data_IF_210683644243
#
_entry.id   IF_210683644243
#
_cell.length_a   1.000
_cell.length_b   1.000
_cell.length_c   1.000
_cell.angle_alpha   90.00
_cell.angle_beta   90.00
_cell.angle_gamma   90.00
#
_symmetry.space_group_name_H-M   'P 1'
#
loop_
_entity.id
_entity.type
_entity.pdbx_description
1 polymer ?
#
# COMPACT_ATOMS: atom_id res chain seq x y z
N UNK A 1 5.54 -24.12 -21.29
CA UNK A 1 4.20 -23.31 -20.95
C UNK A 1 4.38 -22.60 -20.16
N UNK A 2 4.96 -21.26 -20.33
CA UNK A 2 4.94 -20.03 -19.14
C UNK A 2 3.85 -20.04 -18.45
N UNK A 3 3.76 -20.26 -16.95
CA UNK A 3 3.06 -19.90 -16.22
C UNK A 3 2.50 -18.23 -16.44
N UNK A 4 1.17 -18.13 -16.91
CA UNK A 4 0.77 -16.65 -17.08
C UNK A 4 1.19 -16.03 -15.96
N UNK A 5 1.89 -14.81 -16.45
CA UNK A 5 1.91 -12.94 -15.47
C UNK A 5 0.15 -12.70 -15.22
N UNK A 6 0.11 -13.16 -14.19
CA UNK A 6 -1.17 -12.11 -13.44
C UNK A 6 -0.65 -11.06 -13.32
N UNK A 7 -0.52 -10.48 -14.47
CA UNK A 7 -0.57 -8.74 -14.34
C UNK A 7 -2.20 -8.49 -14.06
N UNK A 8 -2.14 -8.19 -12.85
CA UNK A 8 -2.80 -7.22 -12.55
C UNK A 8 -3.01 -6.59 -10.47
N UNK A 9 -2.91 -6.01 -9.98
CA UNK A 9 -3.10 -4.58 -9.55
C UNK A 9 -2.66 -3.59 -9.54
N UNK A 10 -3.26 -2.35 -9.56
CA UNK A 10 -2.39 -1.17 -10.22
C UNK A 10 -3.28 -0.04 -9.95
N UNK A 11 -3.22 0.66 -8.40
CA UNK A 11 -4.52 1.75 -8.74
C UNK A 11 -3.35 3.55 -8.47
N UNK A 12 -1.80 2.80 -7.99
CA UNK A 12 -0.93 3.78 -8.26
C UNK A 12 0.40 2.86 -8.49
N UNK A 13 0.72 3.07 -9.76
CA UNK A 13 2.36 2.43 -10.21
C UNK A 13 3.39 3.17 -8.94
N UNK A 14 4.06 1.85 -8.48
CA UNK A 14 5.19 2.33 -7.74
C UNK A 14 6.28 2.67 -8.51
N UNK A 15 7.39 3.66 -8.43
CA UNK A 15 7.85 4.39 -8.68
C UNK A 15 9.38 3.56 -8.49
N UNK A 16 10.75 2.87 -9.13
CA UNK A 16 11.89 2.59 -8.16
C UNK A 16 12.06 2.90 -6.94
N UNK A 17 12.23 3.02 -5.96
CA UNK A 17 12.90 3.46 -4.97
C UNK A 17 11.46 3.39 -3.51
N UNK A 18 10.48 3.30 -4.68
CA UNK A 18 9.32 3.74 -3.72
C UNK A 18 9.03 2.44 -2.54
N UNK A 19 8.66 2.89 -1.38
CA UNK A 19 7.64 1.99 -0.57
C UNK A 19 6.19 3.29 -0.37
N UNK A 20 5.22 2.23 -0.61
CA UNK A 20 3.68 2.37 -0.41
C UNK A 20 2.89 1.88 0.66
N UNK A 21 2.12 2.19 1.22
CA UNK A 21 1.04 1.47 2.20
C UNK A 21 -0.24 2.41 1.71
N UNK A 22 -1.46 1.90 1.04
CA UNK A 22 -2.67 2.57 0.83
C UNK A 22 -4.06 1.35 0.89
N UNK A 23 -5.05 2.28 1.53
CA UNK A 23 -5.89 1.64 2.13
C UNK A 23 -7.61 1.84 1.21
N UNK A 24 -7.98 1.11 0.80
CA UNK A 24 -9.10 0.99 -0.04
C UNK A 24 -10.57 1.43 0.16
N UNK A 25 -10.86 2.79 0.86
CA UNK A 25 -11.68 2.95 1.98
C UNK A 25 -12.94 3.28 1.25
N UNK A 26 -13.23 3.27 0.08
CA UNK A 26 -14.47 3.20 -0.84
C UNK A 26 -15.27 1.60 -0.59
N UNK A 27 -14.10 0.48 -0.45
CA UNK A 27 -15.25 -1.22 -0.15
C UNK A 27 -14.90 -1.40 0.92
N UNK A 28 -14.52 -0.25 2.53
CA UNK A 28 -14.27 -1.07 3.75
C UNK A 28 -15.29 -0.65 4.30
N UNK A 29 -16.68 0.53 3.86
CA UNK A 29 -17.62 0.67 4.24
C UNK A 29 -17.79 1.59 5.91
N UNK A 30 -18.72 1.13 6.60
CA UNK A 30 -18.69 1.64 8.19
C UNK A 30 -17.03 1.95 8.75
N UNK A 31 -16.25 1.10 8.46
CA UNK A 31 -15.24 0.63 9.25
C UNK A 31 -14.40 1.28 8.60
N UNK A 32 -14.20 2.11 7.51
CA UNK A 32 -13.56 3.04 7.17
C UNK A 32 -12.22 3.81 7.91
N UNK A 33 -13.83 5.01 8.60
CA UNK A 33 -13.16 5.72 9.14
C UNK A 33 -12.12 5.36 10.84
N UNK A 34 -12.51 3.87 11.31
CA UNK A 34 -12.27 3.39 12.57
C UNK A 34 -10.79 2.90 12.02
N UNK A 35 -10.50 2.47 10.70
CA UNK A 35 -9.19 1.86 10.31
C UNK A 35 -8.33 3.32 10.08
N UNK A 36 -8.83 4.34 9.82
CA UNK A 36 -7.92 5.86 9.50
C UNK A 36 -7.72 6.05 10.55
N UNK A 37 -8.32 6.12 11.95
CA UNK A 37 -8.09 6.35 12.94
C UNK A 37 -7.54 5.71 14.04
N UNK A 38 -7.34 4.42 13.37
CA UNK A 38 -6.35 3.59 14.13
C UNK A 38 -5.04 3.47 13.63
N UNK A 39 -4.83 4.15 12.01
CA UNK A 39 -3.75 4.75 11.01
C UNK A 39 -3.02 5.38 11.97
N UNK A 40 -3.77 6.57 12.28
CA UNK A 40 -3.29 7.66 12.42
C UNK A 40 -2.66 7.76 13.99
N UNK A 41 -3.21 6.92 15.05
CA UNK A 41 -2.85 6.16 16.57
C UNK A 41 -1.78 5.44 16.27
N UNK A 42 -1.16 4.86 14.78
CA UNK A 42 -0.13 4.16 15.16
C UNK A 42 1.22 5.13 14.07
N UNK A 43 1.05 6.39 14.45
CA UNK A 43 1.89 7.11 13.65
C UNK A 43 2.17 7.18 11.82
N UNK A 44 1.30 7.11 11.47
CA UNK A 44 1.01 7.64 10.07
C UNK A 44 0.46 8.89 9.64
N UNK A 45 0.83 9.52 8.87
CA UNK A 45 0.77 10.74 8.63
C UNK A 45 -0.40 10.61 7.70
N UNK A 46 -1.38 12.25 7.94
CA UNK A 46 -2.77 12.35 7.43
C UNK A 46 -2.63 11.47 6.41
N UNK A 47 -3.21 10.78 5.87
CA UNK A 47 -3.79 10.19 4.29
C UNK A 47 -3.88 11.33 3.12
N UNK A 48 -3.04 11.04 2.35
CA UNK A 48 -3.70 11.38 0.86
C UNK A 48 -4.61 10.77 -0.11
N UNK A 49 -5.67 11.37 -0.28
CA UNK A 49 -6.95 10.46 -1.12
C UNK A 49 -6.54 10.43 -2.48
N UNK A 50 -6.71 9.16 -3.46
CA UNK A 50 -6.74 8.88 -4.51
C UNK A 50 -7.95 8.26 -5.27
N UNK A 51 -8.80 8.71 -6.23
CA UNK A 51 -9.41 8.21 -6.81
C UNK A 51 -9.38 7.09 -8.35
N UNK A 52 -9.38 6.02 -8.23
CA UNK A 52 -9.14 5.32 -9.68
C UNK A 52 -10.28 5.02 -9.55
N UNK A 53 -10.40 4.55 -11.29
CA UNK A 53 -11.56 3.84 -12.11
C UNK A 53 -10.99 3.15 -12.67
N UNK A 54 -11.83 1.82 -12.20
CA UNK A 54 -11.46 0.24 -12.74
C UNK A 54 -11.85 0.17 -14.33
N UNK A 55 -11.36 -0.75 -15.14
CA UNK A 55 -11.83 -0.59 -16.63
C UNK A 55 -13.40 -0.96 -16.96
N UNK A 56 -13.66 -1.81 -15.41
CA UNK A 56 -15.15 -1.94 -15.67
C UNK A 56 -15.79 -0.82 -15.26
N UNK A 57 -15.56 0.34 -14.82
CA UNK A 57 -15.92 1.32 -14.57
C UNK A 57 -16.74 1.91 -13.12
N UNK A 58 -15.78 1.05 -12.44
CA UNK A 58 -16.27 0.83 -10.85
C UNK A 58 -15.16 2.61 -10.76
N UNK A 59 -15.59 3.00 -9.82
CA UNK A 59 -14.63 4.09 -8.67
C UNK A 59 -14.50 3.28 -7.73
N UNK A 60 -13.13 3.44 -7.97
CA UNK A 60 -12.17 3.56 -6.10
C UNK A 60 -11.76 4.73 -5.30
N UNK A 61 -12.02 4.31 -4.24
CA UNK A 61 -10.96 5.58 -3.42
C UNK A 61 -9.88 5.08 -2.25
N UNK A 62 -9.10 5.45 -2.42
CA UNK A 62 -7.46 4.86 -1.88
C UNK A 62 -7.29 5.98 -1.03
N UNK A 63 -6.85 5.62 0.19
CA UNK A 63 -6.13 6.55 1.67
C UNK A 63 -5.00 6.21 1.14
N UNK A 64 -3.81 7.11 0.71
CA UNK A 64 -2.25 6.63 0.79
C UNK A 64 -1.90 6.85 1.98
N UNK A 65 -1.45 5.84 2.80
CA UNK A 65 -1.13 6.35 4.98
C UNK A 65 0.50 6.60 4.76
N UNK A 66 0.76 6.10 3.79
CA UNK A 66 2.45 6.33 3.87
C UNK A 66 3.08 5.91 2.42
N UNK A 67 4.16 7.07 2.18
CA UNK A 67 4.82 6.73 0.51
C UNK A 67 6.20 7.63 1.10
N UNK A 68 6.91 6.87 0.81
CA UNK A 68 8.16 6.93 1.51
C UNK A 68 9.38 6.67 -0.44
N UNK A 69 10.43 7.86 -0.27
CA UNK A 69 11.12 6.96 -1.67
C UNK A 69 12.54 7.05 -0.91
N UNK A 70 13.20 5.75 -1.61
CA UNK A 70 14.74 5.12 -0.85
C UNK A 70 15.87 5.05 -1.88
N UNK A 71 16.82 5.48 -1.66
CA UNK A 71 17.75 5.51 -2.31
C UNK A 71 18.19 3.93 -2.20
N UNK A 72 18.48 3.65 -2.90
CA UNK A 72 18.79 2.47 -3.68
C UNK A 72 20.57 1.76 -2.98
N UNK A 73 21.50 2.40 -2.38
CA UNK A 73 22.61 2.29 -1.65
C UNK A 73 22.52 1.68 0.02
N UNK A 74 20.80 2.23 0.39
CA UNK A 74 20.63 1.78 2.03
C UNK A 74 20.31 0.51 1.49
N UNK A 75 20.01 -0.78 2.50
CA UNK A 75 19.83 -1.76 2.90
C UNK A 75 18.03 -2.11 2.49
N UNK A 76 17.08 -2.80 1.81
CA UNK A 76 16.09 -2.11 1.61
C UNK A 76 15.38 -3.14 2.89
N UNK A 77 15.95 -3.59 3.58
CA UNK A 77 15.12 -4.61 4.78
C UNK A 77 15.01 -3.26 5.74
N UNK A 78 15.88 -2.35 6.06
CA UNK A 78 15.59 -1.15 6.85
C UNK A 78 13.98 -0.46 6.90
N UNK A 79 13.78 -0.40 5.45
CA UNK A 79 12.69 -0.29 5.51
C UNK A 79 11.72 -0.67 6.01
N UNK A 80 10.86 -1.79 5.00
CA UNK A 80 10.27 -2.64 5.73
C UNK A 80 10.30 -3.11 7.32
N UNK A 81 11.35 -3.75 7.92
CA UNK A 81 11.46 -3.58 9.41
C UNK A 81 10.73 -2.97 10.37
N UNK A 82 11.17 -1.43 9.90
CA UNK A 82 10.46 -0.12 11.02
C UNK A 82 8.82 -0.08 11.24
N UNK A 83 8.15 -0.48 10.00
CA UNK A 83 6.79 -0.48 9.76
C UNK A 83 6.03 -1.75 9.86
N UNK A 84 6.55 -2.88 10.98
CA UNK A 84 6.24 -4.55 10.39
C UNK A 84 5.13 -4.03 11.33
N UNK A 85 5.05 -3.97 12.41
CA UNK A 85 4.40 -4.02 13.89
C UNK A 85 3.20 -2.95 13.50
N UNK A 86 3.35 -2.09 12.70
CA UNK A 86 2.09 -1.10 12.44
C UNK A 86 1.04 -1.35 11.83
N UNK A 87 2.00 -2.34 10.24
CA UNK A 87 1.26 -3.25 9.23
C UNK A 87 0.58 -4.11 10.14
N UNK A 88 1.53 -4.98 10.70
CA UNK A 88 0.68 -6.14 11.00
C UNK A 88 -1.23 -5.91 11.62
N UNK A 89 -0.80 -4.56 12.49
CA UNK A 89 -2.16 -4.47 13.33
C UNK A 89 -3.00 -3.31 12.33
N UNK A 90 -2.40 -2.94 11.29
CA UNK A 90 -3.61 -2.12 10.21
C UNK A 90 -4.25 -3.75 9.38
N UNK A 91 -3.36 -4.39 9.18
CA UNK A 91 -3.78 -6.18 8.42
C UNK A 91 -4.74 -6.41 9.36
N UNK A 92 -4.64 -6.76 10.53
CA UNK A 92 -5.35 -7.77 11.44
C UNK A 92 -6.60 -6.15 11.84
N UNK A 93 -7.07 -5.53 11.47
CA UNK A 93 -7.95 -4.15 11.43
C UNK A 93 -9.15 -4.65 10.09
N UNK A 94 -8.29 -4.79 8.88
CA UNK A 94 -8.79 -5.02 8.06
C UNK A 94 -9.40 -6.60 7.40
N UNK A 95 -9.26 -7.40 8.95
CA UNK A 95 -9.58 -8.69 8.23
C UNK A 95 -11.26 -8.78 8.41
N UNK A 96 -11.89 -9.76 7.76
CA UNK A 96 -11.07 -10.49 6.86
C UNK A 96 -11.11 -10.20 5.34
N UNK A 97 -10.82 -9.19 4.76
CA UNK A 97 -10.54 -8.79 3.57
C UNK A 97 -9.48 -8.28 3.75
N UNK A 98 -8.52 -8.11 4.41
CA UNK A 98 -6.92 -7.52 4.66
C UNK A 98 -6.44 -7.43 2.90
N UNK A 99 -6.34 -8.69 2.70
CA UNK A 99 -6.07 -8.78 1.01
C UNK A 99 -6.02 -8.19 -0.19
N UNK A 100 -7.50 -7.48 0.02
CA UNK A 100 -7.97 -6.93 -1.33
C UNK A 100 -8.24 -5.20 -0.71
N UNK A 101 -8.21 -4.88 0.36
CA UNK A 101 -8.35 -3.72 0.95
C UNK A 101 -7.07 -2.37 1.67
N UNK A 102 -6.01 -3.51 1.66
CA UNK A 102 -4.79 -2.86 2.25
C UNK A 102 -3.68 -3.64 1.31
N UNK A 103 -3.14 -2.78 0.59
CA UNK A 103 -2.07 -2.78 -0.43
C UNK A 103 -0.57 -1.90 0.50
N UNK A 104 -0.03 -3.01 -0.07
CA UNK A 104 1.63 -2.48 0.62
C UNK A 104 2.14 -3.12 -0.45
N UNK A 105 3.06 -1.89 -0.86
CA UNK A 105 4.01 -2.06 -2.52
C UNK A 105 5.74 -1.48 -2.32
N UNK A 106 6.21 -2.26 -2.23
CA UNK A 106 7.74 -1.80 -2.36
C UNK A 106 8.16 -2.02 -3.93
N UNK A 107 8.81 -1.31 -4.55
CA UNK A 107 9.26 -1.08 -5.55
C UNK A 107 11.09 -1.01 -5.58
N UNK A 108 11.96 -1.75 -4.87
CA UNK A 108 13.38 -1.38 -4.92
C UNK A 108 14.05 -2.28 -5.78
N UNK A 109 14.45 -1.28 -7.07
CA UNK A 109 14.89 -1.70 -8.08
C UNK A 109 16.70 -2.18 -7.51
N UNK A 110 16.76 -3.22 -7.87
CA UNK A 110 18.71 -3.47 -7.51
C UNK A 110 19.23 -2.63 -8.99
N UNK A 111 19.87 -1.50 -8.48
CA UNK A 111 21.13 -0.98 -8.89
C UNK A 111 22.08 -2.18 -9.70
N UNK A 112 21.78 -3.15 -10.57
CA UNK A 112 22.52 -3.90 -11.32
C UNK A 112 23.44 -3.36 -12.15
N UNK A 113 24.58 -2.73 -12.12
CA UNK A 113 25.91 -2.68 -12.82
C UNK A 113 25.86 -2.58 -14.01
N UNK A 114 26.87 -1.26 -14.42
CA UNK A 114 27.08 -0.09 -15.81
C UNK A 114 28.75 0.07 -15.04
#
# INVERSE_FOLDING_TARGET
MSPSQTQTFNPLRTEPGEFRVALLVSELGDKALEILKLAESLGFANPKFVTYTRLSGVVEVWAILLQQFHRYDADPSLVVDVWDEQLEQLWQACEPAAHTKLLIASNLQDCKTT
#
